data_IF_523791655493
#
_entry.id   IF_523791655493
#
_cell.length_a   1.000
_cell.length_b   1.000
_cell.length_c   1.000
_cell.angle_alpha   90.00
_cell.angle_beta   90.00
_cell.angle_gamma   90.00
#
_symmetry.space_group_name_H-M   'P 1'
#
loop_
_entity.id
_entity.type
_entity.pdbx_description
1 polymer ?
#
# COMPACT_ATOMS: atom_id res chain seq x y z
N UNK A 1 -6.87 -16.17 -5.47
CA UNK A 1 -6.47 -16.01 -6.97
C UNK A 1 -7.46 -16.85 -7.94
N UNK A 2 -7.13 -16.63 -9.12
CA UNK A 2 -7.67 -17.30 -10.32
C UNK A 2 -6.61 -18.79 -10.80
N UNK A 3 -7.62 -19.52 -10.95
CA UNK A 3 -7.01 -20.77 -11.03
C UNK A 3 -8.20 -21.54 -12.18
N UNK A 4 -7.27 -22.02 -13.29
CA UNK A 4 -8.45 -22.55 -14.29
C UNK A 4 -9.84 -21.96 -14.74
N UNK A 5 -9.94 -20.68 -14.38
CA UNK A 5 -11.10 -19.87 -14.97
C UNK A 5 -12.20 -19.58 -13.40
N UNK A 6 -11.31 -20.77 -12.19
CA UNK A 6 -12.63 -20.29 -11.03
C UNK A 6 -11.65 -19.42 -10.17
N UNK A 7 -12.19 -18.35 -9.44
CA UNK A 7 -11.65 -17.90 -8.17
C UNK A 7 -11.58 -18.69 -7.04
N UNK A 8 -10.44 -18.87 -6.80
CA UNK A 8 -10.55 -19.92 -5.33
C UNK A 8 -9.94 -18.55 -4.33
N UNK A 9 -10.98 -18.89 -3.40
CA UNK A 9 -10.24 -18.11 -1.56
C UNK A 9 -8.81 -18.61 -1.02
N UNK A 10 -8.00 -17.71 -0.70
CA UNK A 10 -6.65 -18.16 -0.38
C UNK A 10 -6.47 -17.30 1.32
N UNK A 11 -6.35 -17.97 2.10
CA UNK A 11 -5.85 -17.44 3.13
C UNK A 11 -5.02 -16.49 3.48
N UNK A 12 -4.73 -15.49 4.05
CA UNK A 12 -3.79 -14.67 4.29
C UNK A 12 -3.76 -14.10 5.39
N UNK A 13 -2.45 -13.92 6.17
CA UNK A 13 -1.80 -13.90 7.61
C UNK A 13 -2.78 -12.29 8.42
N UNK A 14 -2.63 -11.62 7.37
CA UNK A 14 -3.20 -9.85 7.66
C UNK A 14 -4.47 -9.86 8.26
N UNK A 15 -4.57 -9.13 9.71
CA UNK A 15 -6.24 -8.30 9.66
C UNK A 15 -6.39 -7.31 9.25
N UNK A 16 -6.74 -6.60 8.64
CA UNK A 16 -6.91 -5.37 8.05
C UNK A 16 -8.68 -4.97 8.34
N UNK A 17 -8.61 -3.45 8.60
CA UNK A 17 -10.21 -2.91 8.59
C UNK A 17 -9.88 -2.19 7.73
N UNK A 18 -9.58 -0.97 7.50
CA UNK A 18 -9.90 0.60 6.82
C UNK A 18 -9.18 0.39 5.82
N UNK A 19 -8.01 -0.24 5.60
CA UNK A 19 -7.07 -0.24 4.18
C UNK A 19 -5.95 -1.14 3.83
N UNK A 20 -5.48 -1.25 2.61
CA UNK A 20 -5.05 -2.35 2.67
C UNK A 20 -3.79 -1.73 0.69
N UNK A 21 -3.33 -1.90 0.82
CA UNK A 21 -2.43 -1.65 -0.25
C UNK A 21 -0.88 -2.21 -0.32
N UNK A 22 -0.19 -2.20 -1.27
CA UNK A 22 1.30 -2.66 -1.41
C UNK A 22 2.29 -2.14 -2.04
N UNK A 23 3.04 -2.56 -1.74
CA UNK A 23 4.94 -1.93 -1.83
C UNK A 23 4.97 -2.34 -3.41
N UNK A 24 6.12 -1.47 -3.90
CA UNK A 24 6.69 -1.88 -5.15
C UNK A 24 7.20 -3.48 -5.12
N UNK A 25 7.47 -4.02 -4.52
CA UNK A 25 7.72 -5.89 -4.77
C UNK A 25 6.47 -6.42 -4.42
N UNK A 26 5.38 -5.96 -4.08
CA UNK A 26 4.24 -6.68 -3.99
C UNK A 26 3.57 -7.09 -2.39
N UNK A 27 4.55 -6.43 -1.44
CA UNK A 27 4.16 -6.96 0.06
C UNK A 27 2.93 -6.01 0.74
N UNK A 28 2.12 -6.57 1.45
CA UNK A 28 0.79 -6.07 1.86
C UNK A 28 1.34 -4.75 2.94
N UNK A 29 0.47 -3.51 3.07
CA UNK A 29 0.20 -2.48 3.73
C UNK A 29 -1.03 -2.58 4.22
N UNK A 30 -1.41 -2.38 5.81
CA UNK A 30 -2.78 -2.24 6.06
C UNK A 30 -3.28 -1.53 7.37
N UNK A 31 -4.15 -1.63 8.03
CA UNK A 31 -3.60 -0.71 9.36
C UNK A 31 -5.15 -1.35 9.85
N UNK A 32 -5.21 -0.60 11.01
CA UNK A 32 -6.82 -1.18 12.31
C UNK A 32 -6.74 0.34 12.97
N UNK A 33 -7.81 0.40 13.46
CA UNK A 33 -8.08 1.18 14.44
C UNK A 33 -7.11 2.30 15.16
N UNK A 34 -5.90 1.50 16.23
CA UNK A 34 -4.73 1.87 16.36
C UNK A 34 -3.03 1.67 15.96
N UNK A 35 -3.45 0.85 14.99
CA UNK A 35 -2.68 0.58 14.30
C UNK A 35 -2.09 1.52 13.15
N UNK A 36 -1.32 2.25 12.97
CA UNK A 36 -1.28 3.11 11.50
C UNK A 36 -1.22 2.51 9.98
N UNK A 37 -0.33 1.84 10.78
CA UNK A 37 0.27 1.10 9.70
C UNK A 37 0.80 -0.25 10.48
N UNK A 38 0.48 -1.74 9.50
CA UNK A 38 1.03 -3.32 9.76
C UNK A 38 1.75 -3.73 7.99
N UNK A 39 2.54 -3.90 8.25
CA UNK A 39 3.20 -4.44 6.69
C UNK A 39 3.40 -5.78 6.78
N UNK A 40 3.45 -6.88 5.83
CA UNK A 40 4.34 -8.06 5.60
C UNK A 40 5.57 -7.89 5.42
N UNK A 41 6.44 -8.67 5.85
CA UNK A 41 7.84 -8.84 5.55
C UNK A 41 8.14 -10.17 4.21
N UNK A 42 6.68 -10.64 3.68
CA UNK A 42 7.07 -11.81 2.94
C UNK A 42 5.74 -11.26 1.78
N UNK A 43 5.87 -12.15 0.73
CA UNK A 43 4.78 -11.72 -0.70
C UNK A 43 3.53 -12.58 -0.02
N UNK A 44 2.33 -12.41 0.15
CA UNK A 44 1.38 -13.14 0.40
C UNK A 44 1.11 -14.36 0.27
N UNK A 45 0.46 -14.66 1.04
CA UNK A 45 0.22 -16.40 0.99
C UNK A 45 1.83 -17.09 1.67
N UNK A 46 2.73 -16.52 1.53
CA UNK A 46 3.78 -17.57 1.69
C UNK A 46 4.19 -18.22 3.31
N UNK A 47 3.58 -17.65 4.05
CA UNK A 47 3.61 -18.49 5.47
C UNK A 47 2.43 -19.22 5.77
N UNK A 48 1.03 -19.00 5.36
CA UNK A 48 -0.34 -19.34 5.34
C UNK A 48 -0.40 -20.58 4.56
N UNK A 49 0.37 -21.15 3.28
CA UNK A 49 0.56 -22.19 2.76
C UNK A 49 0.34 -23.37 3.71
N UNK A 50 1.67 -23.59 4.50
CA UNK A 50 1.67 -24.25 5.41
C UNK A 50 0.89 -24.14 6.53
N UNK A 51 -0.29 -25.46 6.51
CA UNK A 51 -1.12 -25.49 7.94
C UNK A 51 -0.95 -25.47 9.35
N UNK A 52 0.50 -26.19 9.35
CA UNK A 52 0.63 -26.47 10.64
C UNK A 52 1.73 -25.15 11.00
N UNK A 53 2.14 -24.33 10.29
CA UNK A 53 2.95 -23.03 10.80
C UNK A 53 2.41 -22.32 11.76
N UNK A 54 3.07 -21.97 12.49
CA UNK A 54 2.70 -21.31 13.63
C UNK A 54 3.47 -19.86 13.37
N UNK A 55 2.21 -19.16 13.05
CA UNK A 55 2.61 -17.56 12.88
C UNK A 55 3.34 -16.65 13.89
N UNK A 56 4.93 -16.80 13.43
CA UNK A 56 5.56 -16.21 13.81
C UNK A 56 6.33 -14.69 13.31
N UNK A 57 7.20 -14.15 13.15
CA UNK A 57 8.18 -13.48 12.41
C UNK A 57 7.71 -13.06 11.08
N UNK A 58 7.45 -11.83 10.70
CA UNK A 58 7.37 -11.97 9.72
C UNK A 58 6.22 -11.51 8.44
N UNK A 59 4.99 -11.42 9.58
CA UNK A 59 3.83 -11.07 9.31
C UNK A 59 3.09 -9.93 10.58
N UNK A 60 2.14 -9.14 9.83
CA UNK A 60 1.32 -8.21 10.50
C UNK A 60 2.60 -7.67 11.24
N UNK A 61 3.57 -7.05 11.16
CA UNK A 61 4.81 -6.08 11.33
C UNK A 61 3.83 -4.30 11.62
N UNK A 62 4.60 -4.22 13.04
CA UNK A 62 3.94 -3.11 13.30
C UNK A 62 5.03 -1.82 12.86
N UNK A 63 4.62 -1.22 12.29
CA UNK A 63 4.73 0.01 11.28
C UNK A 63 5.19 1.41 12.19
N UNK A 64 3.80 1.52 12.23
CA UNK A 64 3.58 2.55 13.20
C UNK A 64 2.34 1.92 14.31
N UNK A 65 2.90 2.21 15.58
CA UNK A 65 1.97 1.65 16.28
C UNK A 65 1.71 2.64 17.86
N UNK A 66 0.45 3.25 18.16
CA UNK A 66 0.53 4.20 19.44
C UNK A 66 1.71 5.45 19.33
N UNK A 67 2.13 5.38 18.01
CA UNK A 67 3.22 7.00 17.97
C UNK A 67 2.27 7.88 18.34
N UNK A 68 2.84 8.61 18.90
CA UNK A 68 2.72 10.04 19.51
C UNK A 68 2.02 10.90 18.14
N UNK A 69 0.85 11.31 18.22
CA UNK A 69 0.98 12.79 17.30
C UNK A 69 0.60 13.78 17.17
N UNK A 70 0.54 14.73 16.53
CA UNK A 70 1.01 16.21 16.47
C UNK A 70 -0.28 16.95 15.97
N UNK A 71 -1.13 16.80 15.86
CA UNK A 71 -2.21 17.50 15.82
C UNK A 71 -2.11 19.20 15.54
N UNK A 72 -2.48 19.98 14.84
CA UNK A 72 -2.69 21.02 14.33
C UNK A 72 -3.65 21.92 15.43
N UNK A 73 -4.50 21.23 16.08
CA UNK A 73 -5.73 22.11 16.88
C UNK A 73 -6.04 20.30 18.12
N UNK A 74 -6.77 21.21 19.30
CA UNK A 74 -6.78 20.18 19.81
C UNK A 74 -8.08 19.57 19.36
N UNK A 75 -8.48 17.97 19.97
CA UNK A 75 -9.01 17.03 19.29
C UNK A 75 -10.52 16.95 20.28
N UNK A 76 -11.40 17.87 20.08
CA UNK A 76 -12.80 18.19 21.02
C UNK A 76 -13.47 16.70 20.48
N UNK A 77 -13.69 16.44 19.17
CA UNK A 77 -14.48 15.38 18.57
C UNK A 77 -14.04 14.20 18.98
N UNK A 78 -12.96 13.68 20.24
CA UNK A 78 -12.19 12.53 20.29
C UNK A 78 -13.59 12.02 21.18
N UNK A 79 -13.69 10.90 20.99
CA UNK A 79 -14.54 10.35 22.03
C UNK A 79 -14.17 10.25 23.42
N UNK A 80 -14.08 10.76 24.25
CA UNK A 80 -13.66 10.86 25.38
C UNK A 80 -14.44 9.71 26.51
N UNK A 81 -14.02 8.84 26.12
CA UNK A 81 -14.65 7.20 27.10
C UNK A 81 -13.58 6.33 27.22
N UNK A 82 -12.48 6.15 27.11
CA UNK A 82 -11.25 5.90 27.41
C UNK A 82 -10.74 6.71 28.32
N UNK A 83 -10.45 6.41 29.14
CA UNK A 83 -9.20 7.18 29.99
C UNK A 83 -7.75 7.21 29.25
N UNK A 84 -7.40 8.59 28.71
CA UNK A 84 -6.06 8.40 28.59
C UNK A 84 -5.99 8.57 26.77
N UNK A 85 -6.96 8.95 25.86
CA UNK A 85 -6.59 9.09 24.72
C UNK A 85 -6.71 10.62 24.01
N UNK A 86 -6.67 11.44 25.08
CA UNK A 86 -6.37 12.50 24.38
C UNK A 86 -5.08 12.72 25.77
N UNK A 87 -4.37 14.03 25.66
CA UNK A 87 -2.81 14.38 26.31
C UNK A 87 -3.58 15.63 26.89
N UNK A 88 -2.74 15.72 28.39
CA UNK A 88 -3.06 17.13 28.88
C UNK A 88 -3.49 18.56 28.43
N UNK A 89 -3.18 18.94 27.39
CA UNK A 89 -3.58 19.92 26.27
C UNK A 89 -4.46 19.68 25.35
N UNK A 90 -5.42 19.07 25.57
CA UNK A 90 -6.92 18.41 24.69
C UNK A 90 -6.17 17.86 23.36
N UNK A 91 -5.39 17.55 22.84
CA UNK A 91 -4.39 16.37 21.59
C UNK A 91 -4.99 15.03 21.92
N UNK A 92 -5.53 14.40 20.98
CA UNK A 92 -5.28 13.27 20.32
C UNK A 92 -3.84 12.85 20.56
N UNK A 93 -3.49 11.49 21.80
CA UNK A 93 -2.41 11.26 22.25
C UNK A 93 -1.34 10.53 20.86
N UNK A 94 -2.25 9.36 20.50
CA UNK A 94 -2.11 8.25 19.18
C UNK A 94 -3.17 7.98 18.22
N UNK A 95 -3.17 7.38 17.42
CA UNK A 95 -4.01 6.55 16.53
C UNK A 95 -5.17 6.24 17.00
N UNK A 96 -6.70 6.64 16.71
CA UNK A 96 -7.44 5.51 17.29
C UNK A 96 -8.53 5.19 16.00
N UNK A 97 -8.73 5.95 14.88
CA UNK A 97 -9.31 5.58 14.04
C UNK A 97 -8.42 5.79 12.53
N UNK A 98 -7.14 4.73 12.66
CA UNK A 98 -6.59 4.62 11.71
C UNK A 98 -7.05 4.11 10.51
N UNK A 99 -7.08 4.46 9.46
CA UNK A 99 -7.66 4.06 7.45
C UNK A 99 -6.37 4.78 6.70
N UNK A 100 -6.65 4.05 5.51
CA UNK A 100 -6.34 4.44 4.44
C UNK A 100 -4.96 4.07 4.19
N UNK A 101 -4.57 3.04 4.77
CA UNK A 101 -2.75 2.79 4.93
C UNK A 101 -2.02 2.59 3.21
N UNK A 102 -1.14 3.30 3.11
CA UNK A 102 -1.09 3.41 1.89
C UNK A 102 0.68 3.41 1.51
N UNK A 103 1.66 2.37 0.86
CA UNK A 103 3.32 3.05 0.39
C UNK A 103 3.07 3.64 -0.60
N UNK A 104 3.80 5.06 -0.52
CA UNK A 104 4.16 5.87 -1.44
C UNK A 104 4.65 5.04 -2.77
N UNK A 105 4.60 4.99 -4.26
CA UNK A 105 5.14 4.49 -5.21
C UNK A 105 4.53 5.15 -6.00
N UNK A 106 4.68 6.43 -6.32
CA UNK A 106 4.68 7.94 -6.86
C UNK A 106 6.15 8.35 -7.28
N UNK A 107 6.27 9.26 -7.92
CA UNK A 107 7.18 9.94 -8.43
C UNK A 107 7.03 11.22 -8.91
N UNK A 108 6.46 11.91 -8.13
CA UNK A 108 6.41 13.82 -7.92
C UNK A 108 7.30 14.05 -7.33
N UNK A 109 6.98 13.48 -5.87
CA UNK A 109 7.79 13.90 -4.40
C UNK A 109 9.72 13.61 -4.99
N UNK A 110 10.65 14.23 -4.17
CA UNK A 110 12.01 13.54 -4.38
C UNK A 110 12.19 12.57 -3.82
N UNK A 111 13.21 12.16 -4.12
CA UNK A 111 13.85 10.72 -3.61
C UNK A 111 13.64 10.41 -1.57
N UNK A 112 13.75 11.46 -1.07
CA UNK A 112 13.45 11.48 0.33
C UNK A 112 12.27 10.87 0.77
N UNK A 113 11.29 11.00 -0.07
CA UNK A 113 10.15 10.25 0.12
C UNK A 113 9.85 9.02 -0.10
N UNK A 114 11.20 8.56 -1.38
CA UNK A 114 10.87 7.02 -1.36
C UNK A 114 10.97 5.98 -0.16
N UNK A 115 10.42 4.99 -0.37
CA UNK A 115 10.54 3.91 0.85
C UNK A 115 9.78 4.73 2.06
N UNK A 116 8.49 5.18 1.73
CA UNK A 116 7.34 5.57 2.92
C UNK A 116 6.39 5.19 2.17
N UNK A 117 5.43 5.30 4.08
CA UNK A 117 3.95 4.51 3.87
C UNK A 117 3.39 5.78 5.00
N UNK A 118 2.27 6.45 4.23
CA UNK A 118 1.38 6.65 4.45
C UNK A 118 -0.18 6.53 5.56
N UNK A 119 -0.70 6.84 6.32
CA UNK A 119 -2.08 6.44 6.71
C UNK A 119 -2.92 7.86 7.60
N UNK A 120 -4.27 7.55 7.41
CA UNK A 120 -5.10 9.07 7.49
C UNK A 120 -5.46 8.47 9.13
N UNK A 121 -5.39 9.57 10.09
CA UNK A 121 -6.07 9.70 11.84
C UNK A 121 -7.33 10.99 11.24
N UNK A 122 -8.17 10.78 11.10
CA UNK A 122 -9.64 10.85 10.82
C UNK A 122 -10.42 11.76 11.91
N UNK A 123 -10.03 11.28 13.00
CA UNK A 123 -9.91 11.93 14.79
C UNK A 123 -9.35 13.27 14.86
N UNK A 124 -8.08 12.99 14.00
CA UNK A 124 -7.07 14.23 14.59
C UNK A 124 -7.09 14.91 13.69
N UNK A 125 -7.79 14.76 12.40
CA UNK A 125 -7.55 15.58 11.16
C UNK A 125 -6.20 15.51 10.79
N UNK A 126 -5.76 14.28 10.67
CA UNK A 126 -4.39 14.95 9.85
C UNK A 126 -4.19 13.22 8.80
N UNK A 127 -3.02 13.29 8.56
CA UNK A 127 -2.29 11.96 7.53
C UNK A 127 -0.76 12.18 8.13
N UNK A 128 -0.27 10.96 8.63
CA UNK A 128 1.01 11.04 8.84
C UNK A 128 1.56 10.38 7.32
N UNK A 129 3.46 10.39 7.94
CA UNK A 129 4.14 9.90 6.77
C UNK A 129 5.41 9.23 7.35
N UNK A 130 5.43 8.04 7.58
CA UNK A 130 6.82 7.32 7.92
C UNK A 130 7.83 6.75 6.77
N UNK A 131 9.05 6.82 7.50
CA UNK A 131 10.13 6.36 6.55
C UNK A 131 10.39 4.99 6.61
N UNK A 132 10.55 3.89 5.94
CA UNK A 132 10.36 2.42 5.97
C UNK A 132 11.73 2.18 6.09
N UNK A 133 12.66 1.58 6.90
CA UNK A 133 13.83 1.45 7.14
C UNK A 133 14.14 -0.52 7.13
N UNK A 134 14.99 -0.87 6.47
CA UNK A 134 15.01 -2.49 6.32
C UNK A 134 16.54 -2.63 6.53
N UNK A 135 16.50 -3.52 8.02
CA UNK A 135 17.64 -3.91 8.18
C UNK A 135 17.82 -5.28 8.99
N UNK A 136 19.07 -5.78 8.09
CA UNK A 136 18.62 -7.38 8.20
C UNK A 136 17.34 -8.18 8.31
N UNK A 137 16.65 -7.63 6.75
CA UNK A 137 15.49 -8.34 6.37
C UNK A 137 13.97 -7.96 6.96
N UNK A 138 14.07 -7.13 8.25
CA UNK A 138 13.36 -6.74 9.35
C UNK A 138 12.97 -5.25 8.89
N UNK A 139 11.84 -5.28 8.24
CA UNK A 139 11.26 -3.82 8.44
C UNK A 139 10.65 -3.36 9.23
N UNK A 140 10.79 -1.86 9.67
CA UNK A 140 10.57 -0.69 10.69
C UNK A 140 10.05 0.79 10.12
N UNK A 141 9.51 1.64 11.07
CA UNK A 141 9.04 2.53 10.49
C UNK A 141 9.39 3.80 11.46
N UNK A 142 10.01 4.99 10.73
CA UNK A 142 10.25 6.02 11.66
C UNK A 142 9.16 7.20 11.00
N UNK A 143 8.97 7.98 12.13
CA UNK A 143 8.39 9.73 11.33
C UNK A 143 9.29 10.19 11.01
N UNK A 144 8.86 10.56 9.94
CA UNK A 144 9.48 11.20 8.85
C UNK A 144 9.77 12.74 9.27
N UNK A 145 9.09 13.16 9.91
CA UNK A 145 8.64 14.61 10.65
C UNK A 145 9.24 15.04 11.65
N UNK A 146 9.48 15.09 12.31
CA UNK A 146 9.95 14.67 13.96
C UNK A 146 8.51 15.43 14.61
N UNK A 147 8.28 16.65 15.07
CA UNK A 147 6.82 17.04 15.88
C UNK A 147 5.89 17.56 15.29
N UNK A 148 6.08 17.01 13.72
CA UNK A 148 4.70 17.44 12.95
C UNK A 148 4.06 16.23 11.98
N UNK A 149 3.51 16.65 11.33
CA UNK A 149 2.77 15.56 10.63
C UNK A 149 3.12 16.08 8.85
N UNK A 150 2.58 15.16 8.12
CA UNK A 150 2.76 15.24 6.81
C UNK A 150 1.64 16.15 6.23
N UNK A 151 0.01 15.86 6.54
CA UNK A 151 -0.69 16.96 6.72
C UNK A 151 -1.24 17.35 7.99
N UNK A 152 -2.28 18.47 8.16
CA UNK A 152 -2.43 18.37 9.22
C UNK A 152 -3.63 19.76 8.96
N UNK A 153 -4.75 19.00 9.78
CA UNK A 153 -5.70 20.93 9.40
C UNK A 153 -6.56 20.63 10.55
N UNK A 154 -6.88 22.35 10.41
CA UNK A 154 -7.66 22.58 11.90
C UNK A 154 -9.14 22.92 11.31
N UNK A 155 -9.32 22.24 10.75
CA UNK A 155 -11.05 22.40 10.25
C UNK A 155 -11.61 20.89 10.82
N UNK A 156 -12.73 21.03 11.54
CA UNK A 156 -13.20 19.92 12.33
C UNK A 156 -14.04 18.62 11.17
N UNK A 157 -14.07 19.60 10.31
CA UNK A 157 -14.40 18.51 8.99
C UNK A 157 -13.49 17.91 8.08
N UNK A 158 -12.48 18.12 8.20
CA UNK A 158 -11.59 17.20 7.39
C UNK A 158 -11.43 16.12 7.77
N UNK A 159 -11.88 14.91 7.31
CA UNK A 159 -11.95 13.81 7.71
C UNK A 159 -11.01 12.97 6.79
N UNK A 160 -9.77 12.76 6.56
CA UNK A 160 -9.45 12.02 5.56
C UNK A 160 -9.38 10.65 6.02
N UNK A 161 -9.79 9.46 5.07
CA UNK A 161 -9.67 8.19 4.93
C UNK A 161 -9.43 7.28 4.21
N UNK A 162 -8.84 7.21 3.01
CA UNK A 162 -8.08 6.82 1.96
C UNK A 162 -7.14 7.53 1.30
N UNK A 163 -5.75 7.03 0.67
CA UNK A 163 -4.94 7.24 -0.18
C UNK A 163 -4.45 6.63 -1.03
N UNK A 164 -4.05 7.30 -2.40
CA UNK A 164 -4.02 6.49 -3.58
C UNK A 164 -3.02 7.63 -4.31
N UNK A 165 -1.85 6.55 -5.35
CA UNK A 165 -0.94 6.30 -5.92
C UNK A 165 -1.44 7.52 -7.06
N UNK A 166 -1.29 8.47 -7.64
CA UNK A 166 -2.40 8.87 -8.73
C UNK A 166 -1.34 8.76 -9.81
N UNK A 167 -1.68 8.33 -11.17
CA UNK A 167 -0.97 8.00 -11.95
C UNK A 167 0.02 9.64 -12.79
N UNK A 168 -0.11 10.46 -12.38
CA UNK A 168 0.81 11.58 -12.34
C UNK A 168 1.39 11.86 -11.42
N UNK A 169 1.96 10.89 -10.62
CA UNK A 169 2.69 10.90 -9.55
C UNK A 169 2.73 11.42 -8.24
N UNK A 170 1.64 11.63 -7.66
CA UNK A 170 0.78 13.01 -6.87
C UNK A 170 0.32 11.77 -6.35
N UNK A 171 -0.27 12.59 -4.74
CA UNK A 171 -0.94 11.81 -3.57
C UNK A 171 -2.36 12.20 -3.78
N UNK A 172 -3.77 10.94 -4.24
CA UNK A 172 -5.33 11.30 -4.04
C UNK A 172 -5.03 11.25 -2.44
N UNK A 173 -6.08 12.47 -1.93
CA UNK A 173 -6.85 12.08 -0.73
C UNK A 173 -8.06 12.39 -0.53
N UNK A 174 -9.26 10.71 -0.58
CA UNK A 174 -10.58 10.81 -0.06
C UNK A 174 -10.56 11.33 1.36
N UNK A 175 -11.39 12.54 1.47
CA UNK A 175 -11.93 13.13 2.94
C UNK A 175 -13.63 12.94 2.86
N UNK A 176 -14.07 12.22 3.43
CA UNK A 176 -15.24 12.20 4.20
C UNK A 176 -15.87 13.70 4.06
N UNK A 177 -15.24 14.83 4.47
CA UNK A 177 -16.00 16.38 4.95
C UNK A 177 -17.29 15.69 5.83
N UNK A 178 -16.68 15.11 6.77
CA UNK A 178 -18.33 15.01 7.74
C UNK A 178 -17.55 15.32 9.40
N UNK A 179 -18.67 16.08 10.01
CA UNK A 179 -18.18 16.63 11.43
C UNK A 179 -18.00 15.47 11.88
N UNK A 180 -18.63 14.65 12.35
CA UNK A 180 -18.42 13.38 12.82
C UNK A 180 -18.48 12.06 12.55
N UNK A 181 -17.52 11.02 12.46
CA UNK A 181 -16.86 9.69 11.95
C UNK A 181 -17.32 8.79 13.09
N UNK A 182 -18.21 8.37 13.90
CA UNK A 182 -18.29 7.55 14.53
C UNK A 182 -20.03 6.36 15.52
N UNK A 183 -19.51 5.07 15.46
CA UNK A 183 -20.72 4.29 15.49
C UNK A 183 -21.15 5.05 16.08
N UNK A 184 -22.80 4.85 16.34
CA UNK A 184 -23.87 5.44 17.15
C UNK A 184 -23.55 4.81 18.45
N UNK A 185 -23.79 3.65 18.90
CA UNK A 185 -23.55 2.74 20.05
C UNK A 185 -22.08 2.94 20.63
N UNK A 186 -21.29 3.93 20.21
CA UNK A 186 -19.99 3.97 20.93
C UNK A 186 -19.90 5.82 21.15
N UNK A 187 -20.83 6.46 20.90
CA UNK A 187 -20.81 7.68 21.53
C UNK A 187 -20.96 8.18 23.13
N UNK A 188 -20.49 8.52 23.89
CA UNK A 188 -20.17 8.70 24.98
C UNK A 188 -20.96 9.74 25.46
N UNK A 189 -21.59 10.66 26.53
CA UNK A 189 -21.99 11.61 26.24
C UNK A 189 -21.71 12.93 26.18
N UNK A 190 -20.15 13.10 26.40
CA UNK A 190 -19.40 13.85 26.09
C UNK A 190 -19.91 13.92 25.06
N UNK A 191 -19.15 13.24 23.84
CA UNK A 191 -19.67 13.11 22.14
C UNK A 191 -20.65 13.24 21.59
N UNK A 192 -21.64 12.98 22.39
CA UNK A 192 -22.81 13.46 21.70
C UNK A 192 -23.36 14.55 22.09
N UNK A 193 -23.41 15.59 23.69
CA UNK A 193 -22.96 16.45 23.61
C UNK A 193 -22.64 17.27 22.55
N UNK A 194 -21.35 17.74 22.74
CA UNK A 194 -20.04 18.06 21.20
C UNK A 194 -20.81 18.13 19.97
N UNK A 195 -21.42 16.71 19.20
CA UNK A 195 -22.04 16.76 18.58
C UNK A 195 -23.06 17.50 17.78
N UNK A 196 -24.24 17.67 18.85
CA UNK A 196 -25.34 18.31 18.73
C UNK A 196 -25.41 19.97 19.22
N UNK A 197 -23.90 20.63 20.32
CA UNK A 197 -23.69 21.74 19.94
C UNK A 197 -22.83 22.38 19.55
N UNK A 198 -22.16 21.64 18.11
CA UNK A 198 -21.51 22.02 17.40
C UNK A 198 -22.22 21.65 16.22
N UNK A 199 -23.20 20.87 15.81
CA UNK A 199 -24.06 20.92 14.23
C UNK A 199 -23.39 19.50 13.68
N UNK A 200 -22.65 18.92 14.21
CA UNK A 200 -21.55 18.09 13.16
C UNK A 200 -22.14 17.04 12.51
N UNK A 201 -23.50 16.88 12.52
CA UNK A 201 -24.14 15.56 11.45
C UNK A 201 -24.88 16.70 10.51
N UNK A 202 -24.88 18.18 10.93
CA UNK A 202 -25.06 18.76 9.98
C UNK A 202 -24.55 18.76 8.37
N UNK A 203 -25.25 18.93 7.27
CA UNK A 203 -24.44 19.44 6.08
C UNK A 203 -23.95 17.72 5.60
N UNK A 204 -24.61 16.81 5.39
CA UNK A 204 -24.28 15.44 5.06
C UNK A 204 -23.76 15.77 3.31
N UNK A 205 -22.75 14.97 2.57
CA UNK A 205 -22.45 14.55 1.77
C UNK A 205 -21.79 15.99 0.76
N UNK A 206 -21.09 16.09 1.77
CA UNK A 206 -19.83 17.12 1.06
C UNK A 206 -18.49 16.82 1.02
N UNK A 207 -18.43 15.31 0.53
CA UNK A 207 -16.91 15.00 0.49
C UNK A 207 -16.11 14.87 -0.59
N UNK A 208 -14.81 15.24 -0.65
CA UNK A 208 -14.04 15.62 -1.85
C UNK A 208 -12.77 14.91 -1.82
N UNK A 209 -12.14 14.96 -2.90
CA UNK A 209 -10.95 14.30 -3.41
C UNK A 209 -10.00 15.60 -3.39
N UNK A 210 -9.13 15.55 -3.08
CA UNK A 210 -7.42 16.59 -2.76
C UNK A 210 -6.78 15.87 -3.48
N UNK A 211 -5.70 16.51 -4.21
CA UNK A 211 -4.35 16.05 -4.55
C UNK A 211 -3.14 17.06 -4.27
N UNK A 212 -2.62 16.04 -3.60
CA UNK A 212 -1.27 16.48 -2.92
C UNK A 212 -0.35 16.57 -3.94
N UNK A 213 0.56 17.63 -4.52
CA UNK A 213 1.43 17.59 -5.00
C UNK A 213 2.75 18.27 -4.39
N UNK A 214 3.86 17.88 -4.45
CA UNK A 214 5.14 18.51 -4.00
C UNK A 214 5.94 20.13 -4.26
N UNK A 215 5.27 20.79 -4.05
CA UNK A 215 6.06 22.16 -4.36
C UNK A 215 5.42 22.39 -5.84
N UNK A 216 6.57 23.06 -6.55
CA UNK A 216 6.60 23.15 -8.22
C UNK A 216 6.76 22.24 -8.92
N UNK A 217 7.30 21.01 -8.52
CA UNK A 217 7.37 19.87 -9.35
C UNK A 217 6.04 19.49 -10.40
N UNK A 218 6.75 19.95 -11.30
CA UNK A 218 5.55 19.37 -12.60
C UNK A 218 4.83 17.96 -12.17
N UNK A 219 3.81 17.96 -12.45
CA UNK A 219 3.07 16.57 -12.57
C UNK A 219 3.34 15.95 -13.79
N UNK A 220 3.37 14.57 -13.14
CA UNK A 220 3.58 13.48 -14.48
C UNK A 220 3.06 13.59 -15.56
N UNK A 221 2.63 12.66 -16.22
CA UNK A 221 2.27 12.51 -17.90
C UNK A 221 0.79 12.13 -17.46
N UNK A 222 -0.13 12.67 -18.18
CA UNK A 222 -1.90 12.03 -18.10
C UNK A 222 -1.77 10.16 -18.70
N UNK A 223 -2.08 9.46 -18.41
CA UNK A 223 -2.24 8.08 -18.62
C UNK A 223 -2.75 8.53 -20.14
N UNK A 224 -1.98 7.38 -20.56
CA UNK A 224 -3.19 7.13 -22.40
C UNK A 224 -3.19 5.95 -22.71
N UNK A 225 -3.72 4.84 -21.71
CA UNK A 225 -2.94 2.94 -21.59
C UNK A 225 -4.38 2.57 -22.42
N UNK A 226 -5.65 2.97 -22.39
CA UNK A 226 -6.91 2.65 -22.64
C UNK A 226 -7.12 2.13 -24.18
N UNK A 227 -7.59 1.07 -24.51
CA UNK A 227 -7.23 0.62 -26.09
C UNK A 227 -5.93 0.66 -26.60
N UNK A 228 -4.98 0.95 -25.87
CA UNK A 228 -3.34 0.16 -26.50
C UNK A 228 -3.06 -1.59 -26.44
N UNK A 229 -2.53 -1.49 -27.45
CA UNK A 229 -1.96 -3.43 -27.58
C UNK A 229 -0.80 -3.35 -26.66
N UNK A 230 -0.85 -4.16 -26.29
CA UNK A 230 0.29 -4.95 -25.08
C UNK A 230 1.35 -4.92 -25.36
N UNK A 231 1.89 -4.83 -26.32
CA UNK A 231 3.15 -4.52 -27.12
C UNK A 231 3.45 -3.29 -26.71
N UNK A 232 2.44 -1.94 -26.75
CA UNK A 232 2.93 -0.69 -26.61
C UNK A 232 2.66 -0.37 -25.18
N UNK A 233 2.21 -1.42 -24.56
CA UNK A 233 1.99 -1.66 -22.63
C UNK A 233 3.05 -2.06 -21.86
N UNK A 234 4.17 -2.56 -22.17
CA UNK A 234 5.26 -3.57 -21.81
C UNK A 234 6.34 -2.72 -21.65
N UNK A 235 6.65 -1.63 -22.13
CA UNK A 235 7.34 -0.59 -21.81
C UNK A 235 7.73 0.08 -20.23
N UNK A 236 5.77 0.21 -19.96
CA UNK A 236 5.49 0.38 -18.86
C UNK A 236 6.08 -0.13 -17.38
N UNK A 237 6.07 -1.66 -17.83
CA UNK A 237 6.12 -1.96 -16.61
C UNK A 237 6.97 -2.02 -15.79
N UNK A 238 8.59 -1.01 -16.47
CA UNK A 238 9.64 -0.76 -15.95
C UNK A 238 9.36 1.30 -15.77
N UNK A 239 8.20 1.63 -15.66
CA UNK A 239 8.02 2.97 -15.14
C UNK A 239 8.35 3.06 -13.92
N UNK A 240 9.10 4.41 -13.80
CA UNK A 240 8.95 5.15 -12.07
C UNK A 240 8.07 5.24 -11.20
N UNK A 241 6.62 5.48 -11.61
CA UNK A 241 5.29 5.52 -10.82
C UNK A 241 4.59 3.78 -11.13
N UNK A 242 4.57 3.47 -9.54
CA UNK A 242 3.61 2.30 -9.67
C UNK A 242 2.12 2.17 -10.44
N UNK A 243 1.82 3.11 -10.39
CA UNK A 243 0.65 2.88 -10.62
C UNK A 243 0.62 2.74 -12.65
N UNK A 244 1.72 3.31 -13.20
CA UNK A 244 1.52 2.89 -14.74
C UNK A 244 2.34 1.53 -14.37
N UNK A 245 2.73 0.94 -13.46
CA UNK A 245 3.25 -0.57 -13.82
C UNK A 245 2.29 -1.56 -13.42
N UNK A 246 1.52 -1.40 -12.29
CA UNK A 246 0.30 -1.81 -12.20
C UNK A 246 -0.84 -1.83 -13.07
N UNK A 247 -1.24 -0.51 -13.52
CA UNK A 247 -1.84 -0.68 -14.84
C UNK A 247 -1.45 -1.34 -15.91
N UNK A 248 -0.42 -1.16 -16.23
CA UNK A 248 0.27 -1.56 -17.62
C UNK A 248 0.17 -3.74 -16.81
N UNK A 249 0.06 -3.84 -16.71
CA UNK A 249 0.72 -5.19 -16.07
C UNK A 249 -1.22 -5.67 -16.16
N UNK A 250 -2.25 -5.26 -15.75
CA UNK A 250 -3.33 -5.29 -15.41
C UNK A 250 -3.84 -5.69 -16.81
N UNK A 251 -3.80 -4.43 -17.72
CA UNK A 251 -4.32 -4.69 -19.17
C UNK A 251 -3.46 -5.37 -19.71
N UNK A 252 -2.24 -6.21 -19.49
CA UNK A 252 -1.70 -7.09 -20.85
C UNK A 252 -2.12 -8.07 -19.93
N UNK A 253 -2.79 -8.52 -19.27
CA UNK A 253 -2.88 -9.72 -18.74
C UNK A 253 -4.38 -10.05 -19.16
N UNK A 254 -5.14 -8.64 -18.90
CA UNK A 254 -6.88 -8.74 -19.03
C UNK A 254 -6.85 -9.11 -20.47
N UNK A 255 -5.67 -8.59 -21.59
CA UNK A 255 -6.14 -8.81 -22.94
C UNK A 255 -5.29 -10.38 -23.42
N UNK A 256 -4.94 -11.05 -22.69
CA UNK A 256 -4.46 -12.20 -22.85
C UNK A 256 -3.82 -12.47 -24.39
N UNK A 257 -3.16 -11.24 -24.25
CA UNK A 257 -2.41 -11.06 -25.89
C UNK A 257 -1.07 -12.01 -26.12
N UNK A 258 -0.55 -13.25 -25.96
CA UNK A 258 0.69 -13.98 -25.69
C UNK A 258 1.79 -13.64 -26.95
N UNK A 259 1.07 -12.68 -27.71
CA UNK A 259 2.33 -12.06 -28.80
C UNK A 259 3.64 -11.36 -28.02
N UNK A 260 3.64 -10.80 -26.66
CA UNK A 260 3.79 -9.83 -25.89
C UNK A 260 5.07 -10.64 -25.18
N UNK A 261 5.24 -12.21 -25.05
CA UNK A 261 6.04 -12.79 -24.41
C UNK A 261 7.31 -12.85 -24.28
N UNK A 262 8.26 -12.68 -26.18
CA UNK A 262 8.84 -12.31 -25.92
C UNK A 262 9.51 -11.30 -25.79
N UNK A 263 8.94 -10.14 -25.41
CA UNK A 263 9.32 -8.98 -24.87
C UNK A 263 9.60 -8.65 -23.45
N UNK A 264 8.54 -9.90 -22.54
CA UNK A 264 8.33 -9.79 -21.35
C UNK A 264 9.41 -10.50 -20.79
N UNK A 265 10.12 -11.57 -21.47
CA UNK A 265 11.46 -12.59 -21.27
C UNK A 265 12.46 -12.10 -21.56
N UNK A 266 12.52 -10.78 -22.38
CA UNK A 266 13.71 -9.33 -22.88
C UNK A 266 13.36 -9.01 -21.26
N UNK A 267 12.18 -8.64 -21.00
CA UNK A 267 11.95 -7.34 -19.49
C UNK A 267 12.63 -8.14 -18.40
N UNK A 268 12.34 -9.25 -18.25
CA UNK A 268 12.77 -10.26 -17.50
C UNK A 268 13.98 -10.78 -17.24
N UNK A 269 15.13 -10.20 -17.77
CA UNK A 269 16.89 -10.54 -17.88
C UNK A 269 16.83 -9.46 -17.91
N UNK A 270 16.33 -7.85 -17.66
CA UNK A 270 17.09 -6.79 -17.90
C UNK A 270 17.14 -6.21 -16.62
N UNK A 271 18.65 -6.75 -16.14
CA UNK A 271 18.93 -6.12 -15.00
C UNK A 271 19.13 -4.65 -14.32
N UNK A 272 19.50 -3.92 -15.34
CA UNK A 272 19.22 -2.74 -15.38
C UNK A 272 18.11 -1.69 -15.08
N UNK A 273 16.47 -2.92 -14.67
CA UNK A 273 15.35 -2.71 -14.58
C UNK A 273 14.78 -3.54 -13.52
N UNK A 274 15.20 -3.57 -12.18
CA UNK A 274 14.74 -4.43 -11.23
C UNK A 274 13.13 -4.62 -11.03
N UNK A 275 12.84 -3.36 -10.95
CA UNK A 275 10.92 -3.33 -11.05
C UNK A 275 10.14 -3.80 -12.26
N UNK A 276 11.32 -3.40 -13.54
CA UNK A 276 10.76 -4.17 -14.64
C UNK A 276 10.69 -5.28 -14.79
N UNK A 277 12.10 -5.95 -14.25
CA UNK A 277 12.01 -7.86 -14.17
C UNK A 277 10.74 -8.08 -13.13
N UNK A 278 10.23 -7.90 -11.94
CA UNK A 278 9.29 -8.40 -11.13
C UNK A 278 8.01 -8.35 -11.80
N UNK A 279 7.61 -6.68 -12.48
CA UNK A 279 6.45 -6.96 -13.23
C UNK A 279 5.94 -7.58 -14.28
N UNK A 280 7.43 -8.06 -15.42
CA UNK A 280 7.44 -9.15 -16.81
C UNK A 280 7.12 -10.34 -16.08
N UNK A 281 7.98 -10.53 -15.02
CA UNK A 281 7.81 -12.22 -14.37
C UNK A 281 5.87 -12.52 -13.89
N UNK A 282 6.04 -11.62 -13.12
CA UNK A 282 4.23 -11.51 -13.17
C UNK A 282 3.81 -11.52 -13.89
N UNK A 283 3.91 -10.85 -14.97
CA UNK A 283 3.26 -10.51 -16.25
C UNK A 283 2.85 -12.34 -16.84
N UNK A 284 4.26 -12.62 -16.86
CA UNK A 284 4.29 -13.89 -17.76
C UNK A 284 3.26 -15.00 -16.98
N UNK A 285 3.74 -14.83 -15.20
CA UNK A 285 2.86 -15.67 -14.91
C UNK A 285 0.97 -15.44 -14.49
N UNK A 286 0.75 -14.56 -14.92
CA UNK A 286 -0.46 -13.96 -15.13
C UNK A 286 -0.96 -14.65 -16.78
N UNK A 287 -0.44 -14.65 -17.34
CA UNK A 287 -0.50 -14.70 -19.14
C UNK A 287 -0.45 -16.60 -19.04
N UNK A 288 0.02 -17.13 -17.76
CA UNK A 288 0.44 -18.64 -17.91
C UNK A 288 1.46 -18.89 -18.90
N UNK A 289 2.61 -18.08 -19.20
CA UNK A 289 3.10 -17.76 -20.20
C UNK A 289 4.85 -17.91 -19.16
N UNK A 290 4.41 -18.32 -18.01
CA UNK A 290 6.34 -18.47 -16.79
C UNK A 290 7.39 -19.63 -17.57
N UNK A 291 8.33 -19.41 -17.47
CA UNK A 291 8.98 -21.02 -17.73
C UNK A 291 10.34 -20.32 -17.08
N UNK A 292 10.77 -21.80 -17.07
CA UNK A 292 12.26 -22.00 -16.35
C UNK A 292 13.20 -21.75 -16.66
N UNK A 293 13.37 -20.63 -18.12
CA UNK A 293 14.51 -20.16 -18.90
C UNK A 293 14.28 -18.25 -17.89
N UNK A 294 13.25 -17.86 -17.57
CA UNK A 294 13.08 -16.82 -17.25
C UNK A 294 13.22 -16.97 -15.28
N UNK A 295 12.57 -17.94 -14.74
CA UNK A 295 12.45 -18.05 -13.49
C UNK A 295 14.17 -18.12 -13.19
N UNK A 296 15.36 -18.99 -13.77
CA UNK A 296 16.41 -19.32 -13.63
C UNK A 296 17.63 -18.14 -14.16
N UNK A 297 17.32 -17.55 -15.16
CA UNK A 297 17.60 -15.69 -15.53
C UNK A 297 17.32 -14.90 -13.49
N UNK A 298 16.20 -14.73 -13.54
CA UNK A 298 15.48 -14.18 -12.34
C UNK A 298 16.63 -14.35 -10.92
N UNK A 299 16.90 -16.07 -10.64
CA UNK A 299 17.27 -16.40 -9.72
C UNK A 299 18.86 -16.04 -8.99
N UNK A 300 19.42 -15.66 -10.28
CA UNK A 300 20.97 -15.31 -10.47
C UNK A 300 20.96 -13.47 -10.02
N UNK A 301 19.47 -12.73 -10.10
CA UNK A 301 19.45 -11.26 -9.73
C UNK A 301 20.35 -11.03 -8.49
N UNK A 302 21.16 -10.07 -8.55
CA UNK A 302 21.63 -9.41 -7.44
C UNK A 302 20.55 -8.84 -6.56
N UNK A 303 19.16 -8.29 -7.13
CA UNK A 303 18.16 -7.63 -6.72
C UNK A 303 17.97 -8.48 -5.31
N UNK A 304 17.12 -8.17 -4.19
CA UNK A 304 16.82 -9.41 -3.35
C UNK A 304 15.21 -9.67 -3.60
N UNK A 305 14.51 -8.43 -4.43
CA UNK A 305 12.98 -8.01 -4.71
C UNK A 305 13.04 -9.25 -6.18
N UNK A 306 13.61 -9.25 -6.87
CA UNK A 306 13.53 -9.79 -8.12
C UNK A 306 13.69 -11.19 -7.40
N UNK A 307 14.99 -11.83 -6.80
CA UNK A 307 14.89 -12.87 -5.95
C UNK A 307 14.01 -13.85 -5.30
N UNK A 308 13.41 -12.97 -4.59
CA UNK A 308 12.03 -13.22 -4.10
C UNK A 308 11.03 -13.32 -4.63
N UNK A 309 10.68 -12.88 -5.95
CA UNK A 309 9.65 -13.48 -7.15
C UNK A 309 10.40 -14.32 -7.55
N UNK A 310 11.08 -14.54 -7.96
CA UNK A 310 11.90 -15.66 -8.82
C UNK A 310 11.50 -17.05 -7.52
N UNK A 311 11.93 -17.36 -6.31
CA UNK A 311 11.94 -18.17 -5.68
C UNK A 311 10.46 -18.06 -5.27
N UNK A 312 9.71 -17.16 -5.38
CA UNK A 312 7.93 -17.64 -5.15
C UNK A 312 7.43 -17.99 -6.71
N UNK A 313 8.01 -17.63 -7.78
CA UNK A 313 7.15 -18.06 -9.20
C UNK A 313 7.61 -19.46 -9.66
N UNK A 314 9.22 -20.11 -9.19
CA UNK A 314 9.49 -21.23 -8.95
C UNK A 314 8.42 -22.29 -8.56
N UNK A 315 7.55 -21.96 -7.29
CA UNK A 315 6.53 -23.22 -6.85
C UNK A 315 5.75 -23.66 -7.95
N UNK A 316 5.23 -22.62 -8.95
CA UNK A 316 4.36 -23.10 -10.05
C UNK A 316 5.28 -24.09 -10.93
N UNK A 317 6.31 -24.44 -11.03
CA UNK A 317 7.51 -24.89 -12.10
C UNK A 317 7.65 -26.42 -11.41
N UNK A 318 7.76 -26.31 -9.97
CA UNK A 318 8.38 -27.29 -9.04
C UNK A 318 7.99 -28.91 -9.40
N UNK A 319 6.75 -28.76 -9.61
CA UNK A 319 5.86 -29.90 -9.69
C UNK A 319 6.16 -30.57 -10.71
N UNK A 320 6.36 -29.80 -12.11
CA UNK A 320 6.51 -30.40 -13.29
C UNK A 320 8.64 -30.34 -14.19
N UNK A 321 9.34 -29.48 -12.96
CA UNK A 321 10.56 -29.19 -13.91
C UNK A 321 11.37 -29.25 -12.46
N UNK A 322 10.78 -30.21 -11.37
CA UNK A 322 11.76 -30.18 -10.32
C UNK A 322 13.53 -30.11 -10.52
N UNK A 323 13.54 -31.54 -11.66
CA UNK A 323 14.91 -31.92 -11.56
C UNK A 323 16.04 -30.48 -12.31
N UNK A 324 14.86 -29.26 -13.21
CA UNK A 324 15.57 -28.47 -13.86
C UNK A 324 15.58 -27.38 -12.77
N UNK A 325 15.16 -26.78 -12.11
CA UNK A 325 15.39 -26.00 -11.11
C UNK A 325 16.11 -26.12 -9.58
N UNK A 326 15.65 -27.08 -9.07
CA UNK A 326 16.53 -27.02 -7.79
C UNK A 326 17.67 -27.13 -7.58
N UNK A 327 18.96 -26.97 -8.75
CA UNK A 327 20.10 -26.85 -9.15
C UNK A 327 20.39 -25.39 -9.01
N UNK A 328 19.34 -24.73 -9.11
CA UNK A 328 19.43 -23.03 -9.34
C UNK A 328 18.93 -22.42 -8.08
N UNK A 329 18.01 -23.38 -7.17
CA UNK A 329 17.29 -22.94 -5.73
C UNK A 329 18.47 -23.03 -4.31
#
# INVERSE_FOLDING_TARGET
REIDGHWIKEKTSFRGQWGINHDNHGRLYYNENWFGIKADQLLPNTLMRNPNYLLGRGHATQISYRDKLYPARITLGANRGGEGDVNKNGHLKAATGAAGAMAYRGDQFPPEFRDTALFCEPVANLIRMVHLNRKDGLLSGEHLFGEREFLTSTDERFRPVNLFNAPDGTIYVTDMYHGIIQHKHYLTKYLREYIMHQKLEDQPRLGRIYRIKYRDNPRGAQPAMAGKKARDLVPHLAHSNGWWRDTAQQLIIDSGDRSVVPALNALASDSAKPLGQIHALWTLEGLGEINVSAIKGALKSSDPYVLESAIRLSELLIISEAVTLFPAL
#
